data_IF_617952381327
#
_entry.id   IF_617952381327
#
_cell.length_a   1.000
_cell.length_b   1.000
_cell.length_c   1.000
_cell.angle_alpha   90.00
_cell.angle_beta   90.00
_cell.angle_gamma   90.00
#
_symmetry.space_group_name_H-M   'P 1'
#
loop_
_entity.id
_entity.type
_entity.pdbx_description
1 polymer ?
#
# COMPACT_ATOMS: atom_id res chain seq x y z
N UNK A 1 21.75 28.48 32.85
CA UNK A 1 22.45 28.49 34.03
C UNK A 1 21.62 28.21 35.27
N UNK A 2 21.81 26.52 35.53
CA UNK A 2 21.20 25.83 36.24
C UNK A 2 22.75 24.86 36.89
N UNK A 3 22.49 25.39 37.70
CA UNK A 3 23.96 25.32 38.85
C UNK A 3 23.91 23.63 39.49
N UNK A 4 25.25 22.49 38.50
CA UNK A 4 25.09 21.34 39.15
C UNK A 4 25.55 21.24 40.57
N UNK A 5 24.76 20.79 41.81
CA UNK A 5 25.24 20.14 42.92
C UNK A 5 26.70 19.17 42.68
N UNK A 6 27.80 19.13 43.74
CA UNK A 6 28.80 18.77 44.11
C UNK A 6 28.41 17.17 44.92
N UNK A 7 28.84 16.28 44.81
CA UNK A 7 28.82 14.92 45.41
C UNK A 7 29.75 15.00 46.95
N UNK A 8 29.28 14.67 47.76
CA UNK A 8 30.02 14.55 49.28
C UNK A 8 30.95 12.94 49.06
N UNK A 9 32.41 13.20 49.56
CA UNK A 9 33.08 11.98 49.43
C UNK A 9 33.73 11.88 51.24
N UNK A 10 34.00 10.60 51.38
CA UNK A 10 33.32 9.30 52.34
C UNK A 10 34.45 10.22 53.71
N UNK A 11 33.77 10.02 55.02
CA UNK A 11 34.11 10.06 56.25
C UNK A 11 34.71 8.53 56.63
N UNK A 12 36.10 8.72 57.12
CA UNK A 12 36.89 7.91 57.71
C UNK A 12 37.36 7.88 59.16
N UNK A 13 36.92 6.99 59.78
CA UNK A 13 36.75 6.29 61.10
C UNK A 13 36.78 4.87 61.74
N UNK A 14 37.86 4.22 61.09
CA UNK A 14 38.73 3.25 62.65
C UNK A 14 37.99 2.89 63.75
N UNK A 15 38.53 1.60 63.92
CA UNK A 15 37.77 1.09 65.29
C UNK A 15 38.53 0.15 65.09
N UNK A 16 39.67 -0.73 65.71
CA UNK A 16 40.12 -2.37 65.81
C UNK A 16 39.32 -2.80 67.18
N UNK A 17 38.72 -4.31 67.17
CA UNK A 17 38.74 -4.57 68.19
C UNK A 17 38.68 -6.11 67.89
N UNK A 18 39.87 -7.09 68.30
CA UNK A 18 39.78 -8.51 67.82
C UNK A 18 38.57 -9.27 69.26
N UNK A 19 38.35 -10.35 68.99
CA UNK A 19 38.14 -11.49 69.82
C UNK A 19 37.86 -12.83 69.31
N UNK A 20 38.85 -14.05 69.46
CA UNK A 20 38.78 -15.37 68.77
C UNK A 20 37.66 -16.39 69.72
N UNK A 21 36.66 -16.47 68.84
CA UNK A 21 36.10 -17.79 69.31
C UNK A 21 35.95 -18.65 69.19
N UNK A 22 36.36 -19.28 69.07
CA UNK A 22 36.18 -20.84 68.09
C UNK A 22 34.78 -21.48 68.61
N UNK A 23 33.55 -21.54 67.91
CA UNK A 23 32.83 -22.51 67.77
C UNK A 23 32.23 -23.27 66.96
N UNK A 24 31.90 -24.65 67.08
CA UNK A 24 31.33 -25.70 66.24
C UNK A 24 30.53 -25.57 65.19
N UNK A 25 31.43 -25.71 64.23
CA UNK A 25 30.40 -25.76 62.66
C UNK A 25 29.72 -27.16 62.88
N UNK A 26 28.43 -27.12 62.76
CA UNK A 26 27.14 -28.38 62.85
C UNK A 26 27.55 -28.69 61.16
N UNK A 27 28.17 -29.64 60.85
CA UNK A 27 27.64 -30.63 59.66
C UNK A 27 25.82 -30.97 59.22
N UNK A 28 25.41 -29.45 58.59
CA UNK A 28 24.39 -28.99 57.54
C UNK A 28 24.40 -30.67 56.47
N UNK A 29 23.72 -31.86 56.43
CA UNK A 29 23.33 -32.29 55.68
C UNK A 29 22.34 -31.44 54.78
N UNK A 30 22.81 -31.06 53.74
CA UNK A 30 22.27 -30.39 52.81
C UNK A 30 21.61 -31.59 52.25
N UNK A 31 20.21 -31.90 51.48
CA UNK A 31 19.64 -32.51 50.87
C UNK A 31 19.28 -31.66 49.60
N UNK A 32 19.94 -32.38 49.00
CA UNK A 32 20.46 -32.05 47.82
C UNK A 32 18.94 -32.50 46.76
N UNK A 33 17.78 -31.42 46.92
CA UNK A 33 16.79 -31.40 45.86
C UNK A 33 17.11 -31.74 44.64
N UNK A 34 16.94 -33.23 43.88
CA UNK A 34 16.77 -33.23 42.55
C UNK A 34 16.47 -31.90 41.58
N UNK A 35 17.40 -31.26 40.38
CA UNK A 35 17.38 -30.21 39.61
C UNK A 35 16.05 -30.55 39.00
N UNK A 36 14.98 -29.53 39.10
CA UNK A 36 14.32 -30.34 37.76
C UNK A 36 14.75 -29.23 36.64
N UNK A 37 15.37 -30.72 35.89
CA UNK A 37 16.35 -30.33 34.25
C UNK A 37 15.93 -31.35 33.09
N UNK A 38 14.99 -31.49 32.59
CA UNK A 38 14.77 -32.24 31.51
C UNK A 38 14.04 -32.29 30.36
N UNK A 39 13.01 -30.37 31.04
CA UNK A 39 12.65 -30.28 29.92
C UNK A 39 12.63 -29.03 29.51
N UNK A 40 13.61 -29.39 28.17
CA UNK A 40 14.21 -27.74 27.14
C UNK A 40 12.88 -26.93 26.65
N UNK A 41 12.65 -25.50 26.62
CA UNK A 41 12.15 -25.32 26.02
C UNK A 41 12.14 -24.77 24.43
N UNK A 42 11.06 -24.95 23.34
CA UNK A 42 11.25 -24.70 21.78
C UNK A 42 12.57 -23.29 21.90
N UNK A 43 12.86 -22.38 22.27
CA UNK A 43 13.92 -21.99 22.36
C UNK A 43 15.43 -22.54 22.37
N UNK A 44 14.99 -23.02 23.82
CA UNK A 44 16.39 -23.77 23.74
C UNK A 44 16.71 -25.51 22.62
N UNK A 45 16.08 -25.79 22.41
CA UNK A 45 15.89 -26.86 21.47
C UNK A 45 16.52 -25.99 20.33
N UNK A 46 15.82 -25.18 19.65
CA UNK A 46 16.21 -24.36 18.53
C UNK A 46 18.31 -24.30 18.91
N UNK A 47 18.36 -23.68 19.46
CA UNK A 47 19.72 -23.24 20.07
C UNK A 47 20.95 -24.44 20.47
N UNK A 48 20.43 -25.10 20.24
CA UNK A 48 21.05 -26.59 20.27
C UNK A 48 20.85 -27.55 19.60
N UNK A 49 20.12 -27.53 18.65
CA UNK A 49 20.19 -28.15 17.67
C UNK A 49 19.61 -27.57 16.31
N UNK A 50 19.04 -26.61 15.88
CA UNK A 50 19.09 -25.89 15.03
C UNK A 50 19.73 -24.93 14.33
N UNK A 51 20.06 -24.35 15.03
CA UNK A 51 21.17 -22.95 14.90
C UNK A 51 21.92 -22.60 14.27
N UNK A 52 22.54 -23.95 14.15
CA UNK A 52 24.09 -24.13 13.65
C UNK A 52 23.68 -24.04 11.83
N UNK A 53 23.00 -24.57 11.33
CA UNK A 53 21.99 -24.59 10.05
C UNK A 53 21.46 -23.95 9.86
N UNK A 54 20.29 -23.45 10.39
CA UNK A 54 18.79 -22.52 10.17
C UNK A 54 19.25 -20.64 10.94
N UNK A 55 20.37 -20.80 11.77
CA UNK A 55 20.93 -18.72 11.71
C UNK A 55 20.06 -18.88 13.07
N UNK A 56 20.32 -17.22 13.51
CA UNK A 56 19.81 -17.30 14.78
C UNK A 56 18.28 -16.84 14.73
N UNK A 57 17.87 -16.07 13.80
CA UNK A 57 16.62 -15.40 13.44
C UNK A 57 15.93 -16.68 12.32
N UNK A 58 16.22 -17.83 12.06
CA UNK A 58 15.45 -18.69 10.64
C UNK A 58 16.31 -18.10 9.60
N UNK A 59 17.46 -17.07 9.59
CA UNK A 59 18.03 -16.79 7.87
C UNK A 59 18.59 -17.55 6.95
N UNK A 60 18.69 -18.67 7.72
CA UNK A 60 19.74 -19.67 6.99
C UNK A 60 21.20 -19.72 7.85
N UNK A 61 22.09 -20.07 7.25
CA UNK A 61 23.62 -20.75 7.16
C UNK A 61 23.87 -20.01 5.73
N UNK A 62 25.34 -20.41 5.03
CA UNK A 62 25.97 -20.67 4.10
C UNK A 62 25.66 -21.72 3.41
N UNK A 63 25.98 -22.92 4.13
CA UNK A 63 25.73 -23.94 3.73
C UNK A 63 24.05 -24.21 3.28
N UNK A 64 22.99 -23.89 4.32
CA UNK A 64 21.37 -23.73 3.72
C UNK A 64 21.33 -22.42 4.34
N UNK A 65 21.06 -21.92 2.86
CA UNK A 65 20.62 -20.19 2.63
C UNK A 65 19.68 -20.02 2.54
N UNK A 66 18.43 -20.95 2.87
CA UNK A 66 16.82 -20.86 2.89
C UNK A 66 16.64 -20.42 4.04
N UNK A 67 15.47 -19.47 4.29
CA UNK A 67 15.29 -18.93 5.80
C UNK A 67 13.76 -19.62 5.93
N UNK A 68 13.81 -19.75 7.12
CA UNK A 68 12.65 -20.91 7.44
C UNK A 68 11.72 -20.15 7.82
N UNK A 69 10.82 -19.72 6.66
CA UNK A 69 9.91 -19.47 5.93
C UNK A 69 8.57 -20.41 5.09
N UNK A 70 7.39 -20.14 5.92
CA UNK A 70 6.22 -20.84 5.43
C UNK A 70 4.95 -20.65 5.80
N UNK A 71 3.75 -21.47 5.50
CA UNK A 71 2.34 -21.28 5.71
C UNK A 71 1.94 -22.49 6.42
N UNK A 72 2.71 -23.71 6.91
CA UNK A 72 2.39 -24.70 7.43
C UNK A 72 1.82 -24.57 9.12
N UNK A 73 1.13 -25.14 9.47
CA UNK A 73 0.79 -25.26 10.66
C UNK A 73 1.68 -25.59 12.03
N UNK A 74 1.64 -25.40 13.28
CA UNK A 74 2.73 -25.53 13.92
C UNK A 74 2.62 -27.09 13.88
N UNK A 75 1.12 -28.04 14.34
CA UNK A 75 1.10 -29.60 14.17
C UNK A 75 1.74 -30.50 12.38
N UNK A 76 1.77 -29.26 11.74
CA UNK A 76 2.20 -29.67 10.14
C UNK A 76 3.63 -29.91 10.45
N UNK A 77 4.23 -28.35 10.84
CA UNK A 77 5.53 -28.42 11.18
C UNK A 77 6.39 -28.87 11.97
N UNK A 78 5.56 -29.41 13.02
CA UNK A 78 6.59 -30.47 14.05
C UNK A 78 5.76 -32.19 13.57
N UNK A 79 5.27 -32.14 12.65
CA UNK A 79 5.24 -34.11 11.72
C UNK A 79 6.64 -33.41 10.73
N UNK A 80 6.89 -32.57 10.48
CA UNK A 80 8.20 -32.53 9.43
C UNK A 80 9.75 -32.50 10.39
N UNK A 81 9.76 -31.59 11.11
CA UNK A 81 10.49 -32.33 11.94
C UNK A 81 11.19 -33.15 12.35
N UNK A 82 10.54 -34.09 12.97
CA UNK A 82 10.20 -34.98 14.01
C UNK A 82 11.06 -36.31 12.63
N UNK A 83 10.24 -36.01 11.23
CA UNK A 83 10.54 -36.60 10.84
C UNK A 83 12.35 -36.64 9.25
N UNK A 84 12.33 -35.33 9.52
CA UNK A 84 13.41 -34.78 8.89
C UNK A 84 14.47 -34.27 9.14
N UNK A 85 14.46 -33.51 10.57
CA UNK A 85 14.98 -32.94 11.25
C UNK A 85 15.97 -33.63 12.42
N UNK A 86 17.53 -33.29 12.70
CA UNK A 86 18.38 -32.33 12.12
C UNK A 86 18.41 -33.43 11.08
N UNK A 87 19.23 -33.01 9.65
CA UNK A 87 19.47 -33.24 8.67
C UNK A 87 20.57 -34.37 9.09
N UNK A 88 21.42 -34.12 9.73
CA UNK A 88 22.82 -35.04 9.93
C UNK A 88 22.15 -36.21 10.99
N UNK A 89 21.35 -36.15 11.40
CA UNK A 89 20.48 -37.40 12.68
C UNK A 89 18.61 -37.50 12.74
N UNK A 90 18.67 -37.26 11.89
CA UNK A 90 16.91 -37.26 11.64
C UNK A 90 16.08 -38.40 12.67
N UNK A 91 15.37 -38.21 13.07
CA UNK A 91 14.43 -38.82 14.36
C UNK A 91 15.20 -37.79 15.46
N UNK A 92 15.95 -37.80 15.97
CA UNK A 92 16.66 -37.22 17.46
C UNK A 92 15.79 -36.00 18.06
N UNK A 93 14.99 -35.30 17.52
CA UNK A 93 14.32 -34.33 17.59
C UNK A 93 12.71 -34.99 16.76
N UNK A 94 12.20 -35.91 18.05
CA UNK A 94 10.65 -36.31 17.95
C UNK A 94 9.58 -36.21 19.20
N UNK A 95 8.47 -36.68 19.09
CA UNK A 95 7.49 -36.04 19.87
C UNK A 95 7.30 -34.59 20.57
N UNK A 96 7.17 -34.79 21.95
CA UNK A 96 6.87 -32.99 22.54
C UNK A 96 8.28 -32.25 22.18
N UNK A 97 9.65 -32.63 21.92
CA UNK A 97 10.54 -32.01 21.53
C UNK A 97 10.45 -30.92 20.13
N UNK A 98 9.75 -31.64 19.59
CA UNK A 98 9.54 -31.64 17.90
C UNK A 98 8.35 -29.68 18.18
N UNK A 99 7.17 -30.48 18.97
CA UNK A 99 6.24 -29.62 19.07
C UNK A 99 6.67 -28.40 19.50
N UNK A 100 7.27 -28.62 20.51
CA UNK A 100 8.17 -27.21 21.21
C UNK A 100 8.84 -26.31 20.18
N UNK A 101 9.69 -26.99 19.72
CA UNK A 101 10.45 -26.15 19.22
C UNK A 101 9.52 -25.82 17.36
N UNK A 102 8.47 -26.41 17.15
CA UNK A 102 8.03 -26.07 16.06
C UNK A 102 7.26 -24.74 16.45
N UNK A 103 6.37 -24.90 17.21
CA UNK A 103 5.72 -23.65 17.99
C UNK A 103 6.67 -22.94 17.99
N UNK A 104 7.74 -22.74 18.69
CA UNK A 104 8.76 -21.73 18.79
C UNK A 104 8.96 -20.88 17.35
N UNK A 105 9.53 -21.97 16.13
CA UNK A 105 9.87 -21.60 14.68
C UNK A 105 8.97 -20.66 14.36
N UNK A 106 7.58 -21.37 14.68
CA UNK A 106 6.30 -20.62 13.81
C UNK A 106 6.04 -19.63 14.21
N UNK A 107 6.15 -18.77 15.63
CA UNK A 107 5.95 -17.80 15.95
C UNK A 107 7.28 -16.77 16.17
N UNK A 108 8.57 -17.35 15.94
CA UNK A 108 9.91 -16.50 15.88
C UNK A 108 9.58 -16.01 14.74
N UNK A 109 10.02 -17.17 13.33
CA UNK A 109 9.94 -16.50 12.16
C UNK A 109 9.08 -17.07 10.64
N UNK A 110 8.62 -17.98 11.02
CA UNK A 110 7.85 -18.75 9.93
C UNK A 110 6.84 -18.34 9.45
N UNK A 111 5.84 -18.12 10.43
CA UNK A 111 4.01 -18.07 10.12
C UNK A 111 4.39 -16.18 9.63
N UNK A 112 3.40 -16.22 8.83
CA UNK A 112 3.09 -14.71 8.08
C UNK A 112 3.25 -13.37 8.83
N UNK A 113 2.81 -13.89 10.20
CA UNK A 113 2.96 -12.70 10.97
C UNK A 113 3.98 -12.45 11.39
N UNK A 114 5.33 -14.22 11.65
CA UNK A 114 6.28 -13.35 12.33
C UNK A 114 7.10 -12.90 10.44
N UNK A 115 6.50 -13.72 9.73
CA UNK A 115 7.44 -13.32 8.35
C UNK A 115 7.30 -11.37 8.50
N UNK A 116 5.97 -10.67 8.44
CA UNK A 116 5.64 -9.34 8.20
C UNK A 116 6.20 -8.46 9.73
N UNK A 117 6.17 -9.18 10.96
CA UNK A 117 7.37 -8.41 12.12
C UNK A 117 8.85 -8.61 11.56
N UNK A 118 9.11 -9.28 10.98
CA UNK A 118 10.68 -9.35 10.88
C UNK A 118 10.89 -8.64 9.62
N UNK A 119 10.36 -9.06 8.67
CA UNK A 119 10.52 -8.09 7.35
C UNK A 119 9.28 -6.79 6.83
N UNK A 120 9.47 -5.82 7.35
CA UNK A 120 8.57 -4.86 7.69
C UNK A 120 8.79 -4.19 5.68
N UNK A 121 7.19 -3.91 5.52
CA UNK A 121 7.68 -3.23 4.32
C UNK A 121 8.21 -2.06 3.93
N UNK A 122 9.19 -2.21 3.26
CA UNK A 122 10.00 -0.87 2.78
C UNK A 122 9.17 0.72 2.26
N UNK A 123 9.23 1.37 2.77
CA UNK A 123 8.67 2.63 2.11
C UNK A 123 9.83 3.06 0.80
N UNK A 124 9.82 2.56 0.00
CA UNK A 124 10.01 2.89 -1.39
C UNK A 124 9.01 3.68 -2.55
N UNK A 125 10.06 4.70 -3.13
CA UNK A 125 9.32 5.61 -4.09
C UNK A 125 8.79 4.72 -5.04
N UNK A 126 6.88 4.25 -5.46
CA UNK A 126 6.93 3.60 -6.39
C UNK A 126 7.21 4.53 -7.69
N UNK A 127 7.63 3.70 -8.48
CA UNK A 127 7.35 4.23 -10.21
C UNK A 127 6.27 3.99 -10.49
N UNK A 128 5.59 5.15 -11.06
CA UNK A 128 4.34 5.45 -11.49
C UNK A 128 4.53 5.22 -12.88
N UNK A 129 3.51 4.38 -13.40
CA UNK A 129 3.53 4.59 -15.27
C UNK A 129 2.78 5.74 -15.48
N UNK A 130 2.66 6.13 -16.58
CA UNK A 130 2.62 7.16 -17.28
C UNK A 130 1.40 7.81 -16.57
N UNK A 131 0.54 7.07 -16.94
CA UNK A 131 -1.13 7.23 -16.31
C UNK A 131 -0.97 7.60 -15.43
N UNK A 132 -0.45 6.80 -14.16
CA UNK A 132 -0.66 7.06 -12.95
C UNK A 132 -0.16 8.33 -12.80
N UNK A 133 0.95 8.95 -13.30
CA UNK A 133 1.72 10.14 -12.83
C UNK A 133 1.28 10.96 -13.22
N UNK A 134 0.18 11.38 -14.79
CA UNK A 134 -0.33 12.22 -14.91
C UNK A 134 -1.93 12.30 -13.79
N UNK A 135 -1.99 11.51 -13.47
CA UNK A 135 -3.55 11.36 -12.44
C UNK A 135 -2.74 12.10 -11.36
N UNK A 136 -1.86 11.70 -10.99
CA UNK A 136 -1.11 12.24 -9.59
C UNK A 136 -0.96 13.84 -9.91
N UNK A 137 -0.05 14.60 -10.85
CA UNK A 137 -0.17 15.91 -11.23
C UNK A 137 -1.31 16.50 -11.05
N UNK A 138 -2.47 15.75 -12.06
CA UNK A 138 -3.82 15.96 -12.14
C UNK A 138 -4.09 16.69 -10.49
N UNK A 139 -4.37 15.97 -9.57
CA UNK A 139 -4.70 15.56 -8.58
C UNK A 139 -4.54 16.43 -7.22
N UNK A 140 -2.93 16.79 -7.71
CA UNK A 140 -1.79 17.35 -7.19
C UNK A 140 -2.40 19.13 -7.40
N UNK A 141 -2.26 19.24 -8.60
CA UNK A 141 -2.21 20.68 -9.34
C UNK A 141 -4.11 21.15 -8.92
N UNK A 142 -5.04 20.16 -8.76
CA UNK A 142 -6.18 20.58 -8.73
C UNK A 142 -6.65 20.88 -6.93
N UNK A 143 -5.95 20.24 -6.02
CA UNK A 143 -5.91 20.22 -4.68
C UNK A 143 -5.59 21.42 -4.38
N UNK A 144 -4.77 22.40 -5.00
CA UNK A 144 -4.52 23.74 -4.57
C UNK A 144 -5.22 24.54 -5.92
N UNK A 145 -6.15 24.49 -6.80
CA UNK A 145 -6.92 25.17 -7.16
C UNK A 145 -8.63 25.46 -6.79
N UNK A 146 -9.09 24.31 -5.70
CA UNK A 146 -10.26 24.04 -5.02
C UNK A 146 -11.03 23.92 -6.79
N UNK A 147 -12.54 23.35 -6.05
CA UNK A 147 -13.25 22.73 -6.92
C UNK A 147 -13.32 23.86 -8.03
N UNK A 148 -13.29 23.62 -9.66
CA UNK A 148 -13.68 25.01 -10.60
C UNK A 148 -15.18 24.83 -10.56
N UNK A 149 -15.87 25.70 -10.30
CA UNK A 149 -17.35 26.23 -10.42
C UNK A 149 -17.33 26.91 -11.84
N UNK A 150 -18.02 26.29 -12.77
CA UNK A 150 -18.33 27.47 -13.81
C UNK A 150 -19.59 28.22 -13.46
N UNK A 151 -19.14 29.91 -13.15
CA UNK A 151 -20.31 31.23 -13.11
C UNK A 151 -20.89 31.27 -14.19
N UNK A 152 -20.82 31.25 -14.96
CA UNK A 152 -20.97 31.78 -16.52
C UNK A 152 -22.08 31.18 -17.16
N UNK A 153 -23.15 31.50 -18.20
CA UNK A 153 -24.24 31.35 -18.69
C UNK A 153 -23.74 29.60 -19.13
N UNK A 154 -24.88 28.80 -19.02
CA UNK A 154 -25.00 27.58 -19.20
C UNK A 154 -25.39 27.10 -20.91
N UNK A 155 -24.77 26.01 -21.52
CA UNK A 155 -24.79 25.38 -22.47
C UNK A 155 -23.75 25.89 -23.51
N UNK A 156 -23.71 25.59 -24.94
CA UNK A 156 -22.55 25.73 -26.19
C UNK A 156 -23.40 26.78 -26.83
N UNK A 157 -21.87 27.54 -27.27
CA UNK A 157 -22.45 28.71 -28.22
C UNK A 157 -22.77 28.24 -29.55
N UNK A 158 -23.94 28.24 -29.95
CA UNK A 158 -24.28 27.60 -31.38
C UNK A 158 -23.96 28.56 -32.83
N UNK A 159 -23.21 28.29 -33.50
CA UNK A 159 -24.20 28.98 -35.35
C UNK A 159 -24.37 28.30 -36.47
N UNK A 160 -25.71 28.82 -36.90
CA UNK A 160 -26.16 27.70 -37.67
C UNK A 160 -25.83 28.58 -38.99
N UNK A 161 -25.58 27.66 -39.78
CA UNK A 161 -25.44 28.32 -41.30
C UNK A 161 -26.63 27.69 -42.74
N UNK A 162 -26.98 28.46 -43.12
CA UNK A 162 -27.65 27.83 -44.14
C UNK A 162 -27.02 27.46 -45.68
N UNK A 163 -25.80 27.12 -45.39
CA UNK A 163 -24.95 26.10 -46.26
C UNK A 163 -24.18 25.51 -45.29
N UNK A 164 -23.15 23.74 -45.87
CA UNK A 164 -22.44 23.22 -45.23
C UNK A 164 -21.08 23.29 -45.13
N UNK A 165 -20.91 24.71 -45.80
CA UNK A 165 -19.49 25.25 -45.18
C UNK A 165 -19.25 26.59 -44.98
N UNK A 166 -18.44 26.44 -43.57
CA UNK A 166 -18.25 27.30 -42.15
C UNK A 166 -17.89 29.06 -42.58
N UNK A 167 -17.10 28.95 -44.12
CA UNK A 167 -16.53 29.97 -44.81
C UNK A 167 -16.85 30.95 -44.90
N UNK A 168 -18.36 31.35 -45.33
CA UNK A 168 -18.89 32.46 -45.44
C UNK A 168 -19.50 33.24 -44.32
N UNK A 169 -19.28 33.86 -43.61
CA UNK A 169 -20.31 34.79 -42.41
C UNK A 169 -21.80 35.34 -42.79
N UNK A 170 -21.50 35.68 -43.74
CA UNK A 170 -23.22 35.95 -45.07
C UNK A 170 -23.83 34.35 -44.90
N UNK A 171 -23.36 33.36 -44.21
CA UNK A 171 -24.43 32.39 -44.45
C UNK A 171 -24.89 32.23 -42.81
N UNK A 172 -24.55 32.53 -41.43
CA UNK A 172 -24.57 32.43 -40.33
C UNK A 172 -25.84 33.32 -40.23
N UNK A 173 -27.28 32.22 -39.76
CA UNK A 173 -28.18 32.81 -39.95
C UNK A 173 -29.08 33.12 -38.49
N UNK A 174 -28.13 32.27 -37.73
CA UNK A 174 -28.66 32.23 -36.10
C UNK A 174 -27.29 32.21 -35.15
N UNK A 175 -26.90 32.56 -34.49
CA UNK A 175 -26.23 32.75 -33.28
C UNK A 175 -26.82 33.44 -31.68
N UNK A 176 -26.41 31.82 -31.09
CA UNK A 176 -27.25 31.99 -29.93
C UNK A 176 -26.69 30.84 -28.77
N UNK A 177 -26.89 30.66 -27.68
CA UNK A 177 -26.45 29.92 -26.50
C UNK A 177 -27.65 28.49 -26.64
N UNK A 178 -27.24 27.61 -26.55
CA UNK A 178 -28.15 26.81 -26.27
C UNK A 178 -28.00 25.42 -25.48
N UNK A 179 -28.87 25.69 -23.68
CA UNK A 179 -28.69 25.30 -22.77
C UNK A 179 -28.08 23.56 -23.47
N UNK A 180 -28.02 22.72 -24.00
CA UNK A 180 -27.93 21.19 -24.42
C UNK A 180 -27.95 20.82 -25.93
N UNK A 181 -26.87 19.98 -26.84
CA UNK A 181 -27.52 19.64 -27.63
C UNK A 181 -28.23 18.89 -27.97
N UNK A 182 -29.49 18.98 -28.20
CA UNK A 182 -30.44 17.67 -28.81
C UNK A 182 -31.85 18.46 -29.13
N UNK A 183 -31.68 18.23 -30.44
CA UNK A 183 -32.74 18.14 -31.42
C UNK A 183 -33.09 17.46 -32.50
N UNK A 184 -34.19 17.93 -32.36
CA UNK A 184 -34.91 17.46 -33.71
C UNK A 184 -35.49 18.66 -34.73
N UNK A 185 -34.94 18.45 -35.53
CA UNK A 185 -35.26 19.77 -36.79
C UNK A 185 -36.37 19.16 -37.83
N UNK A 186 -36.87 17.80 -38.13
CA UNK A 186 -37.01 17.41 -38.34
C UNK A 186 -36.93 17.57 -40.11
N UNK A 187 -38.07 18.71 -40.93
CA UNK A 187 -37.40 19.12 -42.03
C UNK A 187 -36.96 20.76 -42.29
N UNK A 188 -36.90 21.38 -40.97
CA UNK A 188 -36.83 22.98 -41.14
C UNK A 188 -36.06 23.32 -39.77
N UNK A 189 -35.24 24.46 -40.20
CA UNK A 189 -34.43 24.62 -38.62
C UNK A 189 -35.38 25.50 -37.79
N UNK A 190 -35.30 25.52 -36.42
CA UNK A 190 -36.12 26.28 -35.68
C UNK A 190 -36.19 28.07 -36.18
N UNK A 191 -37.35 28.40 -36.24
CA UNK A 191 -37.25 30.47 -36.45
C UNK A 191 -36.99 30.29 -38.82
N UNK A 192 -37.17 29.19 -39.04
CA UNK A 192 -37.04 28.86 -40.66
C UNK A 192 -38.23 29.85 -41.33
N UNK A 193 -38.52 31.56 -40.89
CA UNK A 193 -39.57 32.41 -41.49
C UNK A 193 -39.15 32.41 -43.05
N UNK A 194 -37.97 31.99 -43.71
CA UNK A 194 -37.40 31.87 -45.03
C UNK A 194 -37.13 30.71 -45.24
N UNK A 195 -37.53 29.85 -46.07
CA UNK A 195 -37.00 28.32 -46.43
C UNK A 195 -35.36 28.05 -46.19
N UNK A 196 -34.93 27.82 -45.85
CA UNK A 196 -33.64 27.44 -45.50
C UNK A 196 -33.64 25.92 -45.78
N UNK A 197 -33.29 25.54 -47.35
CA UNK A 197 -33.45 24.28 -47.83
C UNK A 197 -32.78 23.00 -46.99
N UNK A 198 -32.90 22.18 -47.47
CA UNK A 198 -32.85 21.02 -46.78
C UNK A 198 -30.92 20.85 -46.57
N UNK A 199 -30.21 21.74 -46.99
CA UNK A 199 -28.39 21.89 -46.70
C UNK A 199 -28.30 22.56 -45.58
N UNK A 200 -28.32 22.94 -44.29
CA UNK A 200 -27.52 23.42 -43.34
C UNK A 200 -26.53 22.96 -42.77
N UNK A 201 -25.76 23.67 -41.81
CA UNK A 201 -24.87 23.28 -40.24
C UNK A 201 -24.82 24.14 -39.62
N UNK A 202 -24.51 23.77 -38.40
CA UNK A 202 -24.62 24.29 -37.29
C UNK A 202 -23.32 23.25 -36.40
N UNK A 203 -22.48 24.77 -36.00
CA UNK A 203 -21.34 24.54 -35.07
C UNK A 203 -21.51 24.65 -33.48
N UNK A 204 -21.19 24.25 -32.94
CA UNK A 204 -21.16 24.50 -31.16
C UNK A 204 -20.06 24.39 -30.63
N UNK A 205 -19.64 25.55 -30.54
CA UNK A 205 -18.70 25.56 -29.15
C UNK A 205 -18.69 25.64 -27.58
N UNK A 206 -17.39 25.50 -27.11
CA UNK A 206 -17.67 25.46 -25.44
C UNK A 206 -16.75 24.69 -24.83
N UNK A 207 -17.31 24.21 -23.38
CA UNK A 207 -16.58 23.63 -22.35
C UNK A 207 -17.65 22.42 -22.15
N UNK A 208 -16.79 21.19 -21.55
CA UNK A 208 -17.82 20.39 -20.96
C UNK A 208 -17.53 20.81 -19.43
N UNK A 209 -17.95 20.22 -18.20
CA UNK A 209 -17.26 20.65 -17.14
C UNK A 209 -18.16 18.58 -16.75
N UNK A 210 -16.80 17.95 -16.36
CA UNK A 210 -16.88 16.60 -15.88
C UNK A 210 -17.42 16.64 -14.53
N UNK A 211 -18.14 15.84 -13.93
CA UNK A 211 -18.66 16.06 -12.62
C UNK A 211 -17.38 15.01 -11.16
N UNK A 212 -17.25 14.01 -12.18
CA UNK A 212 -15.48 13.80 -11.45
C UNK A 212 -14.94 13.17 -12.44
N UNK A 213 -13.12 12.67 -12.25
CA UNK A 213 -12.32 12.46 -12.63
C UNK A 213 -12.97 10.51 -13.15
N UNK A 214 -12.58 10.67 -14.59
CA UNK A 214 -12.76 9.20 -14.80
C UNK A 214 -12.87 9.37 -16.46
N UNK A 215 -13.24 8.03 -16.86
CA UNK A 215 -12.89 7.76 -18.25
C UNK A 215 -14.39 8.10 -18.72
N UNK A 216 -14.69 9.03 -19.47
CA UNK A 216 -15.68 9.22 -20.08
C UNK A 216 -16.06 9.02 -21.93
N UNK A 217 -17.24 8.48 -22.22
CA UNK A 217 -18.12 8.27 -23.34
C UNK A 217 -18.83 9.49 -23.92
N UNK A 218 -18.18 9.76 -25.25
CA UNK A 218 -18.92 11.18 -25.95
C UNK A 218 -19.90 10.35 -27.02
N UNK A 219 -21.38 10.44 -26.69
CA UNK A 219 -22.55 9.72 -27.91
C UNK A 219 -23.01 10.36 -28.98
N UNK A 220 -22.61 10.48 -30.07
CA UNK A 220 -23.41 11.58 -30.89
C UNK A 220 -24.29 10.38 -31.87
N UNK A 221 -25.16 11.36 -31.53
CA UNK A 221 -26.58 10.49 -32.49
C UNK A 221 -27.09 11.63 -33.91
N UNK A 222 -26.82 11.14 -34.55
CA UNK A 222 -27.12 11.95 -35.99
C UNK A 222 -27.65 11.47 -36.62
N UNK A 223 -28.63 11.63 -38.08
CA UNK A 223 -29.18 10.81 -39.14
C UNK A 223 -28.00 11.60 -40.37
N UNK A 224 -26.97 13.12 -40.11
CA UNK A 224 -26.32 13.25 -40.28
C UNK A 224 -24.31 13.42 -40.35
N UNK A 225 -23.79 13.52 -40.93
CA UNK A 225 -22.20 13.60 -40.55
C UNK A 225 -22.07 14.85 -39.50
N UNK A 226 -20.89 14.50 -38.58
CA UNK A 226 -20.80 15.43 -37.20
C UNK A 226 -19.00 14.94 -37.65
N UNK A 227 -18.71 16.12 -36.53
CA UNK A 227 -17.20 15.99 -35.62
C UNK A 227 -17.52 16.55 -34.71
N UNK A 228 -16.68 15.79 -33.07
CA UNK A 228 -16.55 16.30 -32.42
C UNK A 228 -14.87 16.20 -32.00
N UNK A 229 -14.71 17.33 -31.54
CA UNK A 229 -13.03 17.96 -30.91
C UNK A 229 -13.58 17.69 -29.68
N UNK A 230 -12.22 16.81 -28.46
CA UNK A 230 -12.51 17.42 -27.41
C UNK A 230 -10.85 17.85 -27.18
N UNK A 231 -10.92 18.90 -26.13
CA UNK A 231 -9.63 19.15 -25.93
C UNK A 231 -7.99 19.57 -27.10
N UNK A 232 -8.86 18.84 -28.12
CA UNK A 232 -7.63 19.06 -29.64
C UNK A 232 -8.69 19.65 -30.65
N UNK A 233 -8.34 21.19 -30.57
CA UNK A 233 -9.11 21.57 -32.24
C UNK A 233 -8.49 20.99 -33.51
N UNK A 234 -7.35 20.25 -33.41
CA UNK A 234 -6.82 19.74 -34.70
C UNK A 234 -7.32 18.16 -35.16
N UNK A 235 -8.01 17.35 -34.84
CA UNK A 235 -8.27 16.43 -34.62
C UNK A 235 -9.19 15.86 -34.00
N UNK A 236 -10.41 15.29 -35.02
CA UNK A 236 -11.87 15.33 -34.51
C UNK A 236 -11.46 13.97 -33.74
N UNK A 237 -12.63 13.13 -32.96
CA UNK A 237 -12.83 12.25 -32.17
C UNK A 237 -13.40 11.21 -33.00
#
# INVERSE_FOLDING_TARGET
MTRKQPRPRPDSSTALLAWAMLLCIPLALTTHAPAAADNPTGEQIYQQQCLSCHGKQGEGSKTYGHPLEGDRSVGQLAKYIAKSMPDDDPGTCEGEDAQKVAAYIYDAFYSKTAQARNKPARIELSRLTVRQYHNTEADLIGSFRGPSAWEGPKGLHGEYYKSQRFRNKDDRIIDRVDPTVQFDFGVNLPDASKGIGHRFAIRWEGSVLAPETGDYEFIVRTEHSARLWVNDPQKPL
#
